data_IF_919802760477
#
_entry.id   IF_919802760477
#
_cell.length_a   1.000
_cell.length_b   1.000
_cell.length_c   1.000
_cell.angle_alpha   90.00
_cell.angle_beta   90.00
_cell.angle_gamma   90.00
#
_symmetry.space_group_name_H-M   'P 1'
#
loop_
_entity.id
_entity.type
_entity.pdbx_description
1 polymer ?
#
# COMPACT_ATOMS: atom_id res chain seq x y z
N UNK A 1 -32.99 -9.01 -1.91
CA UNK A 1 -33.34 -7.98 -2.65
C UNK A 1 -32.54 -6.49 -2.11
N UNK A 2 -31.44 -6.22 -3.31
CA UNK A 2 -31.21 -5.46 -2.54
C UNK A 2 -31.90 -4.12 -3.35
N UNK A 3 -32.17 -3.02 -2.25
CA UNK A 3 -32.63 -1.88 -2.60
C UNK A 3 -31.46 -1.15 -3.49
N UNK A 4 -32.56 -0.84 -4.91
CA UNK A 4 -31.88 0.56 -6.01
C UNK A 4 -31.58 1.10 -5.03
N UNK A 5 -30.33 2.27 -5.06
CA UNK A 5 -30.01 2.75 -4.37
C UNK A 5 -30.81 4.30 -5.56
N UNK A 6 -31.45 5.26 -5.17
CA UNK A 6 -32.13 5.89 -5.66
C UNK A 6 -30.85 6.94 -5.83
N UNK A 7 -30.00 7.16 -6.66
CA UNK A 7 -28.85 8.13 -6.96
C UNK A 7 -29.60 9.43 -7.81
N UNK A 8 -30.27 10.04 -7.20
CA UNK A 8 -30.79 11.53 -7.36
C UNK A 8 -29.96 12.72 -8.07
N UNK A 9 -30.39 13.32 -8.77
CA UNK A 9 -28.95 14.46 -9.40
C UNK A 9 -29.07 15.62 -8.22
N UNK A 10 -27.98 15.63 -7.82
CA UNK A 10 -28.09 16.75 -7.06
C UNK A 10 -27.22 17.81 -7.07
N UNK A 11 -28.08 18.98 -7.09
CA UNK A 11 -26.82 20.33 -7.10
C UNK A 11 -25.59 20.67 -6.60
N UNK A 12 -24.67 20.09 -7.41
CA UNK A 12 -23.10 20.81 -7.07
C UNK A 12 -22.09 22.36 -7.19
N UNK A 13 -22.47 22.57 -8.23
CA UNK A 13 -21.70 24.19 -8.54
C UNK A 13 -22.41 24.65 -9.75
N UNK A 14 -22.04 25.81 -9.76
CA UNK A 14 -22.43 26.92 -11.10
C UNK A 14 -21.39 26.67 -11.86
N UNK A 15 -21.42 27.15 -13.28
CA UNK A 15 -20.37 27.07 -14.33
C UNK A 15 -19.29 28.49 -13.93
N UNK A 16 -20.32 29.63 -12.96
CA UNK A 16 -19.56 30.35 -12.92
C UNK A 16 -18.30 30.24 -11.20
N UNK A 17 -18.52 28.99 -10.91
CA UNK A 17 -17.19 28.80 -9.88
C UNK A 17 -16.14 28.57 -10.46
N UNK A 18 -16.03 27.71 -11.60
CA UNK A 18 -15.28 27.50 -12.80
C UNK A 18 -14.32 29.15 -12.97
N UNK A 19 -15.05 29.60 -13.42
CA UNK A 19 -14.31 30.81 -13.61
C UNK A 19 -12.98 31.72 -13.06
N UNK A 20 -11.88 31.02 -13.86
CA UNK A 20 -10.77 31.37 -13.46
C UNK A 20 -9.55 29.79 -12.74
N UNK A 21 -10.33 29.17 -12.36
CA UNK A 21 -9.85 27.72 -12.36
C UNK A 21 -10.15 26.54 -13.06
N UNK A 22 -9.69 25.53 -13.26
CA UNK A 22 -10.16 24.27 -13.51
C UNK A 22 -10.59 23.37 -12.89
N UNK A 23 -11.04 23.33 -11.61
CA UNK A 23 -11.77 23.25 -10.72
C UNK A 23 -12.18 23.34 -9.70
N UNK A 24 -13.42 22.78 -8.93
CA UNK A 24 -13.77 23.32 -7.76
C UNK A 24 -14.10 22.16 -6.73
N UNK A 25 -13.62 21.88 -5.65
CA UNK A 25 -14.18 20.84 -4.63
C UNK A 25 -15.78 21.35 -4.06
N UNK A 26 -16.46 19.83 -4.31
CA UNK A 26 -18.04 19.84 -4.07
C UNK A 26 -18.44 18.21 -2.77
N UNK A 27 -19.34 18.65 -2.44
CA UNK A 27 -20.13 17.42 -1.85
C UNK A 27 -21.02 16.77 -3.18
N UNK A 28 -20.99 15.18 -2.72
CA UNK A 28 -22.16 14.26 -3.77
C UNK A 28 -21.70 13.33 -2.98
N UNK A 29 -23.41 13.26 -2.47
CA UNK A 29 -23.88 11.97 -2.05
C UNK A 29 -23.01 12.04 -0.47
N UNK A 30 -22.85 12.87 0.26
CA UNK A 30 -21.93 12.71 1.60
C UNK A 30 -20.28 12.76 0.82
N UNK A 31 -20.20 12.46 0.42
CA UNK A 31 -18.79 12.19 -0.58
C UNK A 31 -17.90 13.33 -0.80
N UNK A 32 -17.02 13.20 -0.35
CA UNK A 32 -16.20 14.86 -0.69
C UNK A 32 -15.51 14.17 -1.90
N UNK A 33 -15.69 15.08 -3.71
CA UNK A 33 -15.75 15.09 -5.05
C UNK A 33 -14.96 16.70 -5.30
N UNK A 34 -14.47 16.14 -6.35
CA UNK A 34 -13.53 17.58 -7.05
C UNK A 34 -14.35 17.66 -9.01
N UNK A 35 -15.00 18.41 -8.82
CA UNK A 35 -15.42 19.07 -9.95
C UNK A 35 -14.42 19.35 -10.62
N UNK A 36 -13.97 19.26 -12.07
CA UNK A 36 -13.21 19.09 -13.06
C UNK A 36 -13.27 19.35 -14.30
N UNK A 37 -12.92 20.91 -14.87
CA UNK A 37 -13.00 21.06 -16.35
C UNK A 37 -11.63 20.91 -17.13
N UNK A 38 -12.06 20.01 -17.60
CA UNK A 38 -10.79 19.30 -18.87
C UNK A 38 -11.30 19.80 -19.98
N UNK A 39 -10.81 20.76 -20.97
CA UNK A 39 -10.88 21.40 -22.34
C UNK A 39 -12.36 21.34 -22.75
N UNK A 40 -13.57 20.81 -22.55
CA UNK A 40 -14.59 21.15 -22.71
C UNK A 40 -16.04 20.03 -22.68
N UNK A 41 -15.11 19.43 -21.31
CA UNK A 41 -15.93 18.38 -20.61
C UNK A 41 -15.58 18.94 -19.22
N UNK A 42 -16.91 18.19 -18.88
CA UNK A 42 -16.56 18.42 -17.30
C UNK A 42 -16.40 16.75 -16.80
N UNK A 43 -16.00 16.75 -15.82
CA UNK A 43 -15.66 15.57 -14.67
C UNK A 43 -16.20 15.50 -13.37
N UNK A 44 -16.49 14.64 -12.67
CA UNK A 44 -16.64 14.84 -11.09
C UNK A 44 -15.81 13.83 -10.40
N UNK A 45 -15.25 13.25 -10.15
CA UNK A 45 -14.31 12.16 -9.22
C UNK A 45 -14.04 12.54 -7.68
N UNK A 46 -14.02 11.65 -7.12
CA UNK A 46 -13.33 11.36 -5.38
C UNK A 46 -12.65 12.48 -5.19
N UNK A 47 -12.53 13.50 -4.26
CA UNK A 47 -11.47 14.08 -3.99
C UNK A 47 -10.77 13.82 -2.75
N UNK A 48 -10.52 11.77 -2.76
CA UNK A 48 -10.11 11.58 -1.34
C UNK A 48 -9.24 10.75 -2.42
N UNK A 49 -7.78 10.30 -2.41
CA UNK A 49 -7.25 9.44 -2.72
C UNK A 49 -7.04 7.97 -2.08
N UNK A 50 -7.30 6.84 -2.65
CA UNK A 50 -7.60 5.80 -2.25
C UNK A 50 -6.12 4.99 -2.00
N UNK A 51 -5.40 5.81 -1.40
CA UNK A 51 -3.82 4.97 -1.23
C UNK A 51 -4.04 5.60 0.83
N UNK A 52 -4.22 6.98 0.52
CA UNK A 52 -4.03 7.15 1.93
C UNK A 52 -4.83 8.29 2.18
N UNK A 53 -5.61 8.88 1.82
CA UNK A 53 -7.02 9.66 2.06
C UNK A 53 -6.76 11.13 1.68
N UNK A 54 -5.74 11.10 0.72
CA UNK A 54 -5.22 12.95 0.94
C UNK A 54 -6.23 13.42 -0.35
N UNK A 55 -6.45 14.80 -0.18
CA UNK A 55 -6.89 15.53 -0.68
C UNK A 55 -6.61 15.85 -2.59
N UNK A 56 -7.16 14.89 -3.23
CA UNK A 56 -6.94 15.56 -4.72
C UNK A 56 -6.84 16.73 -5.61
N UNK A 57 -7.87 17.70 -5.18
CA UNK A 57 -8.17 19.42 -5.28
C UNK A 57 -6.47 19.63 -5.70
N UNK A 58 -5.55 19.92 -4.58
CA UNK A 58 -4.15 20.42 -5.05
C UNK A 58 -3.28 19.45 -5.98
N UNK A 59 -3.68 18.15 -6.63
CA UNK A 59 -3.12 17.67 -7.39
C UNK A 59 -2.48 18.56 -8.75
N UNK A 60 -1.90 18.03 -9.59
CA UNK A 60 -1.61 17.89 -11.08
C UNK A 60 -2.68 17.45 -12.06
N UNK A 61 -3.71 18.25 -12.86
CA UNK A 61 -3.68 17.23 -14.00
C UNK A 61 -3.00 17.40 -15.44
N UNK A 62 -2.69 16.07 -15.71
CA UNK A 62 -2.25 16.39 -16.73
C UNK A 62 -2.50 14.76 -18.16
N UNK A 63 -3.02 15.46 -18.90
CA UNK A 63 -2.82 14.02 -20.16
C UNK A 63 -4.29 13.13 -19.49
N UNK A 64 -5.33 13.99 -18.77
CA UNK A 64 -6.56 13.87 -18.65
C UNK A 64 -5.89 12.84 -17.30
N UNK A 65 -5.50 12.43 -16.64
CA UNK A 65 -4.99 11.99 -15.02
C UNK A 65 -4.56 12.93 -14.28
N UNK A 66 -5.08 12.82 -12.87
CA UNK A 66 -4.87 13.54 -11.44
C UNK A 66 -3.72 13.04 -10.74
N UNK A 67 -2.91 13.94 -10.04
CA UNK A 67 -2.00 13.03 -9.51
C UNK A 67 -2.03 13.81 -8.47
N UNK A 68 -1.92 12.54 -6.91
CA UNK A 68 -2.23 13.08 -6.35
C UNK A 68 -0.69 13.50 -5.30
N UNK A 69 -0.80 14.94 -4.99
CA UNK A 69 -0.01 15.71 -4.60
C UNK A 69 0.50 15.20 -3.45
N UNK A 70 0.73 14.31 -2.72
CA UNK A 70 1.79 13.59 -1.66
C UNK A 70 2.75 12.66 -1.80
N UNK A 71 2.05 11.52 -2.49
CA UNK A 71 2.80 10.41 -2.98
C UNK A 71 2.89 10.35 -4.69
N UNK A 72 1.84 11.18 -5.32
CA UNK A 72 2.46 10.67 -6.90
C UNK A 72 1.60 9.85 -7.17
N UNK A 73 0.21 8.92 -6.81
CA UNK A 73 -1.02 8.26 -7.61
C UNK A 73 -1.37 8.72 -8.48
N UNK A 74 -2.00 8.20 -9.18
CA UNK A 74 -2.32 9.13 -10.67
C UNK A 74 -3.90 8.38 -10.79
N UNK A 75 -5.03 8.90 -11.29
CA UNK A 75 -6.36 8.62 -11.57
C UNK A 75 -6.82 8.92 -12.74
N UNK A 76 -7.24 8.31 -13.69
CA UNK A 76 -8.20 8.93 -15.39
C UNK A 76 -8.96 9.58 -14.24
N UNK A 77 -9.42 10.91 -14.88
CA UNK A 77 -10.49 11.56 -13.96
C UNK A 77 -11.79 11.36 -15.39
N UNK A 78 -12.22 10.62 -16.04
CA UNK A 78 -12.90 10.45 -16.51
C UNK A 78 -13.58 8.63 -15.92
N UNK A 79 -12.75 7.88 -16.10
CA UNK A 79 -13.50 6.73 -15.22
C UNK A 79 -12.39 6.52 -14.07
N UNK A 80 -11.41 7.15 -13.34
CA UNK A 80 -11.53 6.55 -11.95
C UNK A 80 -10.34 5.80 -11.66
N UNK A 81 -9.97 4.91 -12.67
CA UNK A 81 -8.97 4.05 -12.93
C UNK A 81 -7.48 4.45 -12.63
N UNK A 82 -7.05 3.80 -11.69
CA UNK A 82 -5.30 3.43 -11.69
C UNK A 82 -4.52 3.61 -12.54
N UNK A 83 -3.63 4.68 -12.58
CA UNK A 83 -2.72 5.34 -13.71
C UNK A 83 -1.48 4.86 -13.21
N UNK A 84 -1.12 5.06 -12.10
CA UNK A 84 0.20 5.11 -11.57
C UNK A 84 0.10 4.90 -9.74
N UNK A 85 1.15 4.16 -9.51
CA UNK A 85 1.35 3.46 -8.31
C UNK A 85 1.47 4.71 -7.47
N UNK A 86 1.47 4.67 -6.18
CA UNK A 86 1.18 3.93 -5.03
C UNK A 86 -0.12 3.25 -4.91
N UNK A 87 -1.01 4.25 -5.30
CA UNK A 87 -2.74 3.30 -5.38
C UNK A 87 -2.80 2.54 -5.93
N UNK A 88 -3.78 1.52 -5.99
CA UNK A 88 -4.04 0.57 -6.21
C UNK A 88 -5.72 0.25 -6.34
N UNK A 89 -6.59 1.00 -5.84
CA UNK A 89 -7.97 0.82 -6.09
C UNK A 89 -8.41 2.31 -6.89
N UNK A 90 -9.63 2.46 -7.57
CA UNK A 90 -10.12 3.22 -8.61
C UNK A 90 -10.64 4.51 -7.74
N UNK A 91 -10.39 5.96 -7.87
CA UNK A 91 -11.32 6.52 -7.12
C UNK A 91 -12.93 6.69 -7.49
N UNK A 92 -13.40 7.13 -6.81
CA UNK A 92 -15.00 6.84 -7.56
C UNK A 92 -15.42 8.00 -8.37
N UNK A 93 -16.02 7.58 -9.40
CA UNK A 93 -16.42 8.71 -10.51
C UNK A 93 -17.97 9.06 -10.31
N UNK A 94 -18.43 10.52 -10.31
CA UNK A 94 -20.05 10.92 -10.41
C UNK A 94 -20.41 10.72 -11.71
N UNK A 95 -21.66 10.37 -12.03
CA UNK A 95 -22.27 11.44 -13.74
C UNK A 95 -22.78 12.61 -13.50
N UNK A 96 -22.47 13.84 -14.14
CA UNK A 96 -22.56 15.34 -14.00
C UNK A 96 -23.32 15.67 -15.62
N UNK A 97 -23.67 16.55 -15.14
CA UNK A 97 -24.85 17.30 -16.16
C UNK A 97 -25.07 18.84 -15.92
N UNK A 98 -24.67 19.38 -16.92
CA UNK A 98 -25.07 21.13 -16.92
C UNK A 98 -26.02 21.12 -17.49
N UNK A 99 -27.08 21.93 -16.62
CA UNK A 99 -28.63 22.56 -17.16
C UNK A 99 -27.86 23.73 -16.40
N UNK A 100 -28.30 24.32 -18.06
CA UNK A 100 -28.74 25.97 -18.01
C UNK A 100 -27.55 27.06 -17.02
N UNK A 101 -26.33 26.47 -17.00
CA UNK A 101 -25.32 27.02 -16.00
C UNK A 101 -25.40 25.94 -14.98
N UNK A 102 -25.90 25.38 -14.08
CA UNK A 102 -26.12 25.05 -12.98
C UNK A 102 -25.37 23.73 -12.85
N UNK A 103 -24.61 23.02 -12.31
CA UNK A 103 -24.22 21.73 -12.66
C UNK A 103 -24.52 20.86 -11.57
N UNK A 104 -24.48 19.41 -12.00
CA UNK A 104 -25.72 18.82 -11.06
C UNK A 104 -25.01 17.27 -11.02
N UNK A 105 -24.42 17.09 -10.04
CA UNK A 105 -23.96 15.06 -9.77
C UNK A 105 -25.19 14.34 -9.15
N UNK A 106 -24.15 12.85 -9.69
CA UNK A 106 -24.86 11.99 -8.57
C UNK A 106 -23.80 10.82 -8.71
N UNK A 107 -23.94 9.86 -8.01
CA UNK A 107 -23.14 8.67 -7.92
C UNK A 107 -23.44 7.81 -9.33
N UNK A 108 -22.51 7.40 -10.04
CA UNK A 108 -22.60 6.35 -11.15
C UNK A 108 -23.08 5.15 -11.04
N UNK A 109 -24.04 4.38 -10.98
CA UNK A 109 -25.04 3.31 -10.49
C UNK A 109 -23.69 2.40 -11.54
N UNK A 110 -23.56 1.19 -10.05
CA UNK A 110 -22.47 0.01 -10.74
C UNK A 110 -22.42 -0.44 -11.83
N UNK A 111 -23.65 -0.50 -12.85
CA UNK A 111 -23.67 -1.36 -13.84
C UNK A 111 -23.11 -0.47 -14.73
N UNK A 112 -22.32 0.69 -15.16
CA UNK A 112 -21.60 1.55 -15.63
C UNK A 112 -20.27 1.36 -15.79
N UNK A 113 -19.80 0.61 -14.97
CA UNK A 113 -18.56 0.52 -14.03
C UNK A 113 -17.92 -1.11 -15.34
N UNK A 114 -18.51 -1.48 -15.81
CA UNK A 114 -17.79 -2.38 -16.35
C UNK A 114 -16.83 -2.58 -17.37
N UNK A 115 -15.54 -2.61 -17.21
CA UNK A 115 -14.56 -2.12 -18.06
C UNK A 115 -14.36 -3.47 -19.37
N UNK A 116 -14.71 -2.88 -20.69
CA UNK A 116 -14.21 -3.53 -21.82
C UNK A 116 -12.99 -3.76 -22.08
N UNK A 117 -12.78 -5.55 -21.59
CA UNK A 117 -11.86 -6.31 -22.04
C UNK A 117 -11.35 -6.01 -23.24
N UNK A 118 -9.94 -6.28 -23.45
CA UNK A 118 -8.55 -6.61 -24.04
C UNK A 118 -7.52 -7.18 -23.24
N UNK A 119 -6.68 -7.34 -23.78
CA UNK A 119 -6.40 -8.83 -23.50
C UNK A 119 -5.37 -8.93 -22.17
N UNK A 120 -5.39 -9.82 -21.45
CA UNK A 120 -3.71 -10.28 -20.74
C UNK A 120 -3.18 -10.96 -21.30
N UNK A 121 -1.90 -10.95 -21.26
CA UNK A 121 -0.38 -11.62 -21.09
C UNK A 121 0.26 -12.28 -20.61
N UNK A 122 0.03 -13.59 -20.29
CA UNK A 122 0.11 -14.57 -19.16
C UNK A 122 1.47 -14.60 -18.39
N UNK A 123 1.39 -15.18 -17.50
CA UNK A 123 2.03 -16.61 -17.03
C UNK A 123 2.46 -16.41 -15.63
N UNK A 124 1.96 -17.73 -14.44
CA UNK A 124 2.56 -19.12 -14.23
C UNK A 124 3.40 -18.47 -12.92
N UNK A 125 2.87 -18.90 -11.67
CA UNK A 125 2.88 -20.23 -11.09
C UNK A 125 4.05 -20.32 -10.14
N UNK A 126 4.13 -20.67 -9.11
CA UNK A 126 3.15 -21.53 -7.94
C UNK A 126 3.97 -21.79 -6.85
N UNK A 127 3.56 -21.94 -5.42
CA UNK A 127 3.23 -23.15 -4.46
C UNK A 127 5.14 -23.26 -4.01
N UNK A 128 5.17 -23.97 -2.54
CA UNK A 128 4.68 -24.37 -1.57
C UNK A 128 5.23 -24.64 -0.64
N UNK A 129 5.16 -23.96 0.68
CA UNK A 129 5.42 -25.02 1.92
C UNK A 129 6.82 -25.53 2.12
N UNK A 130 6.83 -25.84 3.67
CA UNK A 130 6.70 -26.01 5.54
C UNK A 130 7.75 -26.02 6.45
N UNK A 131 7.51 -25.77 7.64
CA UNK A 131 7.87 -25.95 8.79
C UNK A 131 8.63 -26.80 9.22
N UNK A 132 9.39 -27.17 10.24
CA UNK A 132 8.70 -26.57 12.02
C UNK A 132 9.86 -26.93 13.09
N UNK A 133 9.44 -26.65 14.50
CA UNK A 133 9.62 -26.91 15.87
C UNK A 133 11.50 -26.07 16.49
N UNK A 134 11.47 -25.96 17.94
CA UNK A 134 10.83 -26.06 18.74
C UNK A 134 11.52 -25.55 20.04
N UNK A 135 10.31 -24.51 21.11
CA UNK A 135 10.90 -24.45 22.74
C UNK A 135 11.87 -23.76 23.05
N UNK A 136 11.88 -22.64 23.87
CA UNK A 136 11.65 -22.65 25.75
C UNK A 136 12.81 -21.43 26.03
N UNK A 137 11.99 -20.30 26.68
CA UNK A 137 12.53 -19.45 28.00
C UNK A 137 13.61 -18.91 28.52
N UNK A 138 13.01 -17.30 28.46
CA UNK A 138 13.55 -16.70 29.54
C UNK A 138 15.04 -15.59 29.50
N UNK A 139 14.68 -14.42 29.68
CA UNK A 139 15.86 -13.75 29.93
C UNK A 139 16.21 -13.34 30.97
N UNK A 140 17.41 -12.92 31.00
CA UNK A 140 18.15 -11.86 31.22
C UNK A 140 19.41 -11.01 30.44
N UNK A 141 19.69 -9.94 30.32
CA UNK A 141 21.21 -9.36 29.83
C UNK A 141 21.93 -9.34 30.66
N UNK A 142 23.05 -9.17 30.23
CA UNK A 142 24.32 -8.42 30.71
C UNK A 142 24.74 -7.39 29.98
N UNK A 143 24.97 -6.24 30.85
CA UNK A 143 26.11 -5.13 30.72
C UNK A 143 27.43 -5.61 30.02
N UNK A 144 27.42 -4.46 28.60
CA UNK A 144 29.30 -4.05 29.62
C UNK A 144 30.04 -4.53 28.26
N UNK A 145 30.37 -3.51 27.37
CA UNK A 145 31.49 -2.79 27.03
C UNK A 145 32.42 -3.98 26.33
N UNK A 146 33.22 -4.25 25.28
CA UNK A 146 34.64 -3.79 24.77
C UNK A 146 34.84 -4.46 23.08
N UNK A 147 35.04 -3.74 21.94
CA UNK A 147 35.73 -4.23 20.99
C UNK A 147 36.81 -4.73 20.89
N UNK A 148 37.49 -5.87 20.13
CA UNK A 148 38.22 -5.91 18.99
C UNK A 148 38.15 -6.91 18.17
N UNK A 149 37.38 -7.53 18.07
CA UNK A 149 37.85 -8.46 16.55
C UNK A 149 36.53 -8.80 16.21
N UNK A 150 36.47 -8.17 14.82
CA UNK A 150 35.24 -8.43 13.38
C UNK A 150 35.03 -10.16 13.75
N UNK A 151 34.29 -10.47 14.99
CA UNK A 151 33.43 -11.86 14.43
C UNK A 151 32.14 -11.63 13.54
N UNK A 152 32.11 -12.40 12.55
CA UNK A 152 31.33 -12.24 11.36
C UNK A 152 29.80 -12.39 12.52
N UNK A 153 28.70 -11.37 11.91
CA UNK A 153 27.35 -11.75 13.09
C UNK A 153 27.21 -13.08 13.01
N UNK A 154 26.69 -13.38 14.63
CA UNK A 154 26.12 -14.56 14.57
C UNK A 154 24.56 -14.58 14.19
N UNK A 155 23.57 -15.67 13.77
CA UNK A 155 22.12 -15.50 13.81
C UNK A 155 21.47 -14.68 14.56
N UNK A 156 21.77 -14.35 15.91
CA UNK A 156 21.33 -13.18 16.92
C UNK A 156 21.54 -12.18 16.55
N UNK A 157 23.12 -11.56 15.93
CA UNK A 157 22.86 -10.30 15.35
C UNK A 157 22.58 -9.69 13.99
N UNK A 158 22.26 -10.81 13.37
CA UNK A 158 21.49 -10.35 12.30
C UNK A 158 19.82 -10.63 12.28
N UNK A 159 18.90 -10.98 13.43
CA UNK A 159 17.86 -10.79 13.94
C UNK A 159 17.92 -9.35 15.26
N UNK A 160 18.53 -9.08 15.44
CA UNK A 160 18.84 -7.94 16.37
C UNK A 160 18.56 -7.00 15.45
N UNK A 161 19.31 -6.95 14.00
CA UNK A 161 19.60 -6.07 13.45
C UNK A 161 17.74 -6.19 11.95
N UNK A 162 17.68 -7.13 11.94
CA UNK A 162 16.00 -7.40 11.20
C UNK A 162 14.92 -6.72 12.28
N UNK A 163 14.98 -6.63 13.99
CA UNK A 163 14.15 -5.97 14.47
C UNK A 163 14.23 -4.52 14.30
N UNK A 164 14.94 -4.19 13.48
CA UNK A 164 14.71 -2.19 13.11
C UNK A 164 13.75 -2.13 11.94
N UNK A 165 13.86 -2.92 11.20
CA UNK A 165 13.06 -2.62 9.85
C UNK A 165 11.63 -3.13 10.69
N UNK A 166 10.98 -2.04 10.55
CA UNK A 166 9.37 -2.00 11.30
C UNK A 166 8.40 -1.84 9.67
N UNK A 167 7.59 -3.06 9.67
CA UNK A 167 6.29 -3.24 8.86
C UNK A 167 5.58 -1.85 8.99
N UNK A 168 5.22 -0.83 8.18
CA UNK A 168 4.86 -0.09 7.73
C UNK A 168 3.02 0.54 8.23
N UNK A 169 2.80 -0.97 7.34
CA UNK A 169 1.02 -0.65 8.08
C UNK A 169 0.85 -1.00 9.18
N UNK A 170 1.25 -1.97 9.91
CA UNK A 170 1.35 -2.91 11.11
C UNK A 170 2.05 -2.20 12.24
N UNK A 171 3.05 -1.39 12.18
CA UNK A 171 3.90 -0.59 12.77
C UNK A 171 4.91 -1.50 14.35
N UNK A 172 5.04 -3.10 13.54
CA UNK A 172 5.47 -3.62 14.27
C UNK A 172 7.17 -4.14 13.35
N UNK A 173 8.03 -4.65 13.92
CA UNK A 173 8.93 -5.01 13.40
C UNK A 173 8.77 -6.31 12.65
N UNK A 174 9.41 -6.76 11.92
CA UNK A 174 9.32 -8.42 10.76
C UNK A 174 9.43 -9.23 11.02
N UNK A 175 10.45 -9.20 12.08
CA UNK A 175 11.05 -10.03 13.28
C UNK A 175 9.79 -10.78 14.55
N UNK A 176 8.91 -9.66 15.03
CA UNK A 176 7.88 -10.29 16.10
C UNK A 176 6.81 -10.42 15.17
N UNK A 177 6.52 -9.69 13.71
CA UNK A 177 5.41 -10.42 13.14
C UNK A 177 5.67 -11.82 12.89
N UNK A 178 7.45 -12.00 12.63
CA UNK A 178 6.97 -13.58 12.18
C UNK A 178 7.17 -13.46 10.91
N UNK A 179 7.54 -12.90 10.30
CA UNK A 179 8.00 -12.32 8.75
C UNK A 179 9.40 -13.58 8.31
N UNK A 180 10.21 -13.29 9.30
CA UNK A 180 11.75 -13.60 9.03
C UNK A 180 11.68 -15.64 9.19
N UNK A 181 11.43 -16.25 8.20
CA UNK A 181 11.69 -17.60 8.27
C UNK A 181 13.02 -18.68 8.19
N UNK A 182 13.82 -17.88 7.89
CA UNK A 182 15.29 -18.64 7.54
C UNK A 182 16.27 -17.47 7.30
N UNK A 183 17.70 -17.58 7.70
CA UNK A 183 19.17 -16.54 7.78
C UNK A 183 19.82 -17.65 7.81
N UNK A 184 20.30 -18.30 6.35
CA UNK A 184 21.52 -18.86 6.26
C UNK A 184 22.44 -17.69 5.64
N UNK A 185 23.96 -18.09 6.38
CA UNK A 185 24.97 -17.63 5.85
C UNK A 185 26.25 -18.27 5.27
N UNK A 186 26.43 -18.17 4.33
CA UNK A 186 27.64 -18.67 3.58
C UNK A 186 28.91 -17.45 3.30
N UNK A 187 30.22 -17.71 4.17
CA UNK A 187 31.00 -16.83 4.22
C UNK A 187 30.43 -15.60 4.32
N UNK A 188 30.51 -14.66 3.37
CA UNK A 188 30.14 -13.01 3.92
C UNK A 188 29.12 -12.90 3.03
N UNK A 189 28.24 -13.83 2.45
CA UNK A 189 27.00 -13.96 1.47
C UNK A 189 26.09 -13.62 2.97
N UNK A 190 24.70 -13.26 2.92
CA UNK A 190 23.89 -13.87 3.84
C UNK A 190 22.75 -13.69 3.01
N UNK A 191 21.96 -15.07 3.33
CA UNK A 191 20.46 -15.11 2.97
C UNK A 191 19.71 -15.01 3.51
N UNK A 192 18.57 -14.18 3.40
CA UNK A 192 17.48 -14.44 4.69
C UNK A 192 16.29 -14.27 3.59
N UNK A 193 15.68 -15.55 4.01
CA UNK A 193 14.09 -16.59 2.90
C UNK A 193 12.89 -15.77 4.38
N UNK A 194 12.11 -14.44 4.04
CA UNK A 194 11.00 -14.25 4.72
C UNK A 194 9.58 -14.21 3.69
N UNK A 195 8.55 -13.78 4.41
CA UNK A 195 7.63 -13.94 3.77
C UNK A 195 6.38 -12.06 4.05
N UNK A 196 5.35 -12.27 3.21
CA UNK A 196 5.15 -11.16 4.01
C UNK A 196 3.62 -11.03 4.28
N UNK A 197 3.17 -10.46 5.25
CA UNK A 197 1.81 -10.00 6.00
C UNK A 197 0.57 -10.70 4.77
N UNK A 198 0.84 -9.82 3.59
CA UNK A 198 -0.22 -10.08 2.20
C UNK A 198 0.79 -10.30 0.47
N UNK A 199 0.09 -11.14 0.06
CA UNK A 199 1.06 -11.33 -1.01
C UNK A 199 1.43 -10.56 -2.23
N UNK A 200 0.83 -9.30 -2.40
CA UNK A 200 0.34 -7.81 -2.93
C UNK A 200 0.58 -6.90 -2.44
N UNK A 201 1.51 -6.94 -0.84
CA UNK A 201 2.13 -5.90 0.20
C UNK A 201 2.40 -4.70 -1.07
N UNK A 202 2.16 -3.24 -1.26
CA UNK A 202 2.46 -2.48 -1.79
C UNK A 202 3.94 -1.85 -0.88
N UNK A 203 4.10 -2.40 0.45
CA UNK A 203 4.92 -1.87 1.30
C UNK A 203 5.96 -2.59 0.95
N UNK A 204 5.82 -4.35 0.21
CA UNK A 204 6.88 -5.31 -0.21
C UNK A 204 8.23 -4.89 -0.32
N UNK A 205 8.23 -4.92 -1.60
CA UNK A 205 9.59 -3.90 -2.02
C UNK A 205 10.19 -3.29 -0.95
N UNK A 206 9.82 -2.07 -0.01
CA UNK A 206 10.27 -1.42 0.94
C UNK A 206 10.91 -1.93 1.90
N UNK A 207 10.15 -2.93 2.31
CA UNK A 207 10.43 -4.26 3.44
C UNK A 207 11.77 -4.53 2.85
N UNK A 208 11.65 -5.55 2.28
CA UNK A 208 13.00 -6.22 1.28
C UNK A 208 14.17 -5.42 0.87
N UNK A 209 13.94 -3.92 1.01
CA UNK A 209 15.22 -3.23 1.07
C UNK A 209 15.60 -2.63 1.89
N UNK A 210 14.55 -2.63 2.71
CA UNK A 210 15.31 -2.16 4.52
C UNK A 210 15.69 -3.74 4.88
N UNK A 211 15.09 -4.83 5.04
CA UNK A 211 15.85 -6.30 5.47
C UNK A 211 17.51 -6.19 4.85
N UNK A 212 17.16 -6.10 3.59
CA UNK A 212 19.17 -6.06 2.78
C UNK A 212 19.76 -4.86 3.32
N UNK A 213 19.44 -3.94 3.63
CA UNK A 213 20.32 -2.85 3.81
C UNK A 213 20.71 -2.96 5.20
N UNK A 214 19.61 -3.38 6.36
CA UNK A 214 20.39 -3.70 7.53
C UNK A 214 21.08 -4.84 7.87
N UNK A 215 20.90 -5.84 7.05
CA UNK A 215 21.88 -6.47 7.27
C UNK A 215 23.30 -6.94 6.19
N UNK A 216 23.38 -6.06 5.01
CA UNK A 216 24.52 -5.50 4.76
C UNK A 216 25.04 -4.25 5.83
N UNK A 217 24.65 -4.01 6.29
CA UNK A 217 25.24 -3.09 7.39
C UNK A 217 26.31 -3.44 8.86
N UNK A 218 25.89 -5.00 8.92
CA UNK A 218 26.70 -5.94 9.76
C UNK A 218 28.65 -6.18 9.43
N UNK A 219 28.98 -6.31 10.05
CA UNK A 219 30.48 -6.55 10.02
C UNK A 219 30.73 -7.61 9.77
N UNK A 220 31.20 -7.78 8.51
CA UNK A 220 31.50 -9.01 7.59
C UNK A 220 30.56 -9.35 7.34
N UNK A 221 29.72 -9.11 6.96
CA UNK A 221 28.54 -8.91 5.40
C UNK A 221 29.30 -8.07 4.21
N UNK A 222 29.53 -8.84 3.20
CA UNK A 222 29.58 -7.93 2.04
C UNK A 222 28.18 -8.17 0.84
N UNK A 223 27.02 -9.25 1.16
CA UNK A 223 26.35 -9.29 -0.04
C UNK A 223 25.08 -9.56 0.99
N UNK A 224 23.74 -9.27 0.77
CA UNK A 224 22.29 -9.97 1.59
C UNK A 224 21.80 -10.11 0.15
N UNK A 225 21.09 -11.08 0.30
CA UNK A 225 20.18 -11.50 -0.51
C UNK A 225 18.61 -11.76 0.21
N UNK A 226 17.97 -11.26 -0.43
CA UNK A 226 16.54 -11.46 0.28
C UNK A 226 15.38 -12.06 -0.28
N UNK A 227 14.76 -13.35 -0.15
CA UNK A 227 14.23 -14.80 -0.84
C UNK A 227 13.04 -14.39 -0.19
N UNK A 228 12.45 -13.71 -1.11
CA UNK A 228 10.53 -13.82 -1.00
C UNK A 228 9.92 -14.83 -0.85
N UNK A 229 9.65 -16.05 -0.29
CA UNK A 229 8.40 -16.79 -0.15
C UNK A 229 7.18 -16.48 0.04
N UNK A 230 5.67 -17.25 -0.68
CA UNK A 230 4.53 -17.35 -0.55
C UNK A 230 4.49 -18.56 0.74
N UNK A 231 4.99 -19.31 0.91
CA UNK A 231 4.66 -20.61 1.20
C UNK A 231 5.80 -21.14 2.02
N UNK A 232 5.39 -21.03 3.29
CA UNK A 232 3.78 -20.99 3.81
C UNK A 232 3.08 -19.96 4.20
N UNK A 233 2.13 -19.78 3.76
CA UNK A 233 1.32 -18.38 4.00
C UNK A 233 1.46 -17.83 5.01
N UNK A 234 1.93 -16.82 5.39
CA UNK A 234 1.91 -15.93 6.68
C UNK A 234 0.40 -16.32 7.91
N UNK A 235 0.14 -16.56 9.03
CA UNK A 235 -0.74 -16.41 9.88
C UNK A 235 -0.90 -15.67 11.12
N UNK A 236 -1.40 -14.93 11.57
CA UNK A 236 -1.36 -13.93 13.11
C UNK A 236 -1.05 -14.66 13.69
N UNK A 237 -0.60 -16.24 14.05
CA UNK A 237 -0.05 -17.38 14.78
C UNK A 237 1.22 -17.45 14.74
N UNK A 238 2.13 -16.85 13.47
CA UNK A 238 3.88 -16.94 13.77
C UNK A 238 3.91 -15.23 14.43
N UNK A 239 3.09 -14.00 14.66
CA UNK A 239 3.42 -13.39 15.35
C UNK A 239 3.92 -13.62 16.98
N UNK A 240 4.65 -12.70 17.72
CA UNK A 240 5.41 -13.10 19.29
C UNK A 240 3.91 -12.66 20.03
N UNK A 241 3.95 -12.61 21.38
CA UNK A 241 2.72 -12.57 22.11
C UNK A 241 2.75 -11.31 22.33
N UNK A 242 3.95 -10.57 22.33
CA UNK A 242 3.42 -8.83 22.65
C UNK A 242 3.08 -8.10 21.26
N UNK A 243 3.70 -8.69 19.75
CA UNK A 243 3.41 -7.94 18.77
C UNK A 243 1.37 -8.82 18.97
N UNK A 244 1.21 -9.62 19.25
CA UNK A 244 -0.68 -10.39 19.34
C UNK A 244 -1.07 -9.10 20.15
N UNK A 245 -0.77 -8.74 21.54
CA UNK A 245 -1.37 -7.64 22.49
C UNK A 245 -1.21 -6.45 21.58
N UNK A 246 -0.27 -6.13 21.19
CA UNK A 246 -0.08 -4.47 20.34
C UNK A 246 -1.04 -4.48 19.44
N UNK A 247 -1.38 -5.59 18.52
CA UNK A 247 -2.01 -5.63 17.85
C UNK A 247 -4.06 -5.78 18.11
N UNK A 248 -4.11 -6.02 19.00
CA UNK A 248 -5.41 -6.75 20.17
C UNK A 248 -6.24 -7.79 19.17
N UNK A 249 -5.14 -8.70 18.83
CA UNK A 249 -5.55 -10.09 18.31
C UNK A 249 -5.47 -10.62 19.85
N UNK A 250 -6.35 -11.23 20.14
CA UNK A 250 -6.64 -12.38 21.02
C UNK A 250 -6.48 -13.87 20.87
#
# INVERSE_FOLDING_TARGET
MSAAANYEWERIASISELEGTDRVSVIVDDTPALLIQDKDSLYVVEDVCTHDGQPLTDGEIVDGSIECPRHGAQFDIATGAVRCMPATEPIRVFDVENRDGEIYARPRSEEADQPSEAPAASSSSSNTSAAPAEASEATPAPTGSSNPFLQAPGEGDMLEALKAVIDPELFVNIVDLGLVYDITKAENDVTVTMTLTSPACPAGPQIVSQARSAIEKLPGVNTAEIKLTMSPPWTPEMMTDDARDQLGIF
#
